data_IF_121198263198
#
_entry.id   IF_121198263198
#
_cell.length_a   1.000
_cell.length_b   1.000
_cell.length_c   1.000
_cell.angle_alpha   90.00
_cell.angle_beta   90.00
_cell.angle_gamma   90.00
#
_symmetry.space_group_name_H-M   'P 1'
#
loop_
_entity.id
_entity.type
_entity.pdbx_description
1 polymer ?
#
# COMPACT_ATOMS: atom_id res chain seq x y z
N UNK A 1 14.93 -4.02 -22.92
CA UNK A 1 14.78 -3.58 -21.93
C UNK A 1 15.32 -3.69 -20.76
N UNK A 2 15.76 -3.39 -19.93
CA UNK A 2 16.99 -3.09 -18.93
C UNK A 2 15.83 -4.26 -17.70
N UNK A 3 16.05 -5.25 -17.39
CA UNK A 3 14.81 -6.46 -16.57
C UNK A 3 14.94 -5.66 -14.98
N UNK A 4 15.85 -4.42 -14.61
CA UNK A 4 15.69 -3.99 -13.26
C UNK A 4 14.65 -3.08 -13.44
N UNK A 5 14.51 -2.10 -14.56
CA UNK A 5 13.43 -1.26 -14.93
C UNK A 5 12.84 -2.08 -15.29
N UNK A 6 12.56 -2.85 -15.98
CA UNK A 6 10.78 -3.68 -15.82
C UNK A 6 10.46 -4.29 -14.74
N UNK A 7 11.05 -4.61 -13.89
CA UNK A 7 10.77 -5.08 -12.43
C UNK A 7 10.04 -3.96 -11.74
N UNK A 8 10.67 -2.60 -11.62
CA UNK A 8 9.82 -1.43 -10.86
C UNK A 8 8.93 -1.28 -11.68
N UNK A 9 8.46 -1.05 -13.03
CA UNK A 9 7.44 -0.79 -13.53
C UNK A 9 5.97 -1.59 -13.14
N UNK A 10 6.55 -3.20 -13.26
CA UNK A 10 5.39 -4.26 -12.83
C UNK A 10 4.81 -3.86 -11.77
N UNK A 11 5.73 -3.50 -10.69
CA UNK A 11 5.50 -3.43 -9.29
C UNK A 11 4.57 -1.96 -9.05
N UNK A 12 5.06 -0.86 -9.93
CA UNK A 12 4.42 0.11 -9.65
C UNK A 12 2.51 -0.14 -9.89
N UNK A 13 2.44 -0.67 -11.40
CA UNK A 13 1.21 -1.30 -12.11
C UNK A 13 0.39 -2.11 -10.90
N UNK A 14 1.10 -2.97 -10.17
CA UNK A 14 0.71 -3.80 -9.24
C UNK A 14 0.15 -2.68 -8.10
N UNK A 15 0.75 -2.34 -7.43
CA UNK A 15 0.39 -1.31 -6.21
C UNK A 15 -0.85 -0.59 -6.61
N UNK A 16 -1.32 0.07 -8.17
CA UNK A 16 -2.15 0.31 -8.63
C UNK A 16 -3.65 -0.37 -8.92
N UNK A 17 -3.30 -1.63 -8.98
CA UNK A 17 -4.30 -2.55 -9.29
C UNK A 17 -4.88 -3.17 -7.93
N UNK A 18 -3.66 -3.01 -6.84
CA UNK A 18 -3.80 -3.40 -5.61
C UNK A 18 -5.42 -2.27 -4.69
N UNK A 19 -5.08 -1.39 -5.38
CA UNK A 19 -5.63 0.22 -4.77
C UNK A 19 -6.59 0.21 -5.61
N UNK A 20 -6.87 0.00 -7.12
CA UNK A 20 -8.19 0.36 -7.48
C UNK A 20 -9.37 -0.54 -7.01
N UNK A 21 -8.87 -1.98 -6.59
CA UNK A 21 -9.56 -2.87 -5.99
C UNK A 21 -9.67 -2.85 -4.21
N UNK A 22 -9.17 -2.24 -3.95
CA UNK A 22 -9.52 -1.95 -2.21
C UNK A 22 -10.02 -0.95 -1.89
N UNK A 23 -11.12 -1.20 -0.51
CA UNK A 23 -11.99 -0.05 0.36
C UNK A 23 -10.89 1.33 0.08
N UNK A 24 -11.12 2.34 -0.31
CA UNK A 24 -10.54 3.64 -0.25
C UNK A 24 -11.01 4.44 1.34
N UNK A 25 -11.00 5.46 0.92
CA UNK A 25 -10.90 6.39 2.28
C UNK A 25 -9.75 6.50 3.14
N UNK A 26 -10.00 7.53 4.91
CA UNK A 26 -8.85 7.61 5.45
C UNK A 26 -9.58 6.23 6.43
N UNK A 27 -7.99 5.24 6.48
CA UNK A 27 -7.97 4.05 7.11
C UNK A 27 -7.71 4.64 8.68
N UNK A 28 -8.71 3.70 9.72
CA UNK A 28 -8.31 4.43 10.99
C UNK A 28 -8.32 3.08 11.63
N UNK A 29 -7.41 2.70 13.03
CA UNK A 29 -7.62 1.89 14.06
C UNK A 29 -8.90 2.19 15.18
N UNK A 30 -9.68 1.24 15.45
CA UNK A 30 -10.55 1.38 16.52
C UNK A 30 -10.99 0.20 17.23
N UNK A 31 -11.20 -0.17 17.75
CA UNK A 31 -12.03 -1.22 18.66
C UNK A 31 -11.67 -1.03 20.08
N UNK A 32 -12.65 -1.55 20.83
CA UNK A 32 -12.22 -1.43 22.28
C UNK A 32 -11.48 -2.45 22.73
N UNK A 33 -10.98 -3.26 22.19
CA UNK A 33 -10.21 -4.80 22.67
C UNK A 33 -8.90 -4.18 22.18
N UNK A 34 -7.81 -3.74 23.35
CA UNK A 34 -6.50 -3.44 22.94
C UNK A 34 -5.68 -4.59 21.97
N UNK A 35 -5.63 -6.09 21.96
CA UNK A 35 -5.21 -6.78 21.44
C UNK A 35 -5.89 -6.91 20.10
N UNK A 36 -7.12 -7.05 19.54
CA UNK A 36 -7.28 -6.89 18.73
C UNK A 36 -8.24 -5.72 18.62
N UNK A 37 -7.77 -4.65 17.64
CA UNK A 37 -8.17 -3.56 17.11
C UNK A 37 -9.15 -4.09 15.32
N UNK A 38 -9.89 -3.10 15.20
CA UNK A 38 -10.04 -3.09 13.39
C UNK A 38 -9.84 -1.68 12.80
N UNK A 39 -9.79 -2.10 11.81
CA UNK A 39 -9.11 -1.28 10.65
C UNK A 39 -10.64 -1.29 9.97
N UNK A 40 -10.77 0.13 10.09
CA UNK A 40 -12.04 0.81 9.90
C UNK A 40 -11.70 1.80 8.22
N UNK A 41 -12.50 1.40 7.30
CA UNK A 41 -12.10 2.80 6.30
C UNK A 41 -12.88 4.23 6.71
N UNK A 42 -13.20 4.93 6.28
CA UNK A 42 -13.68 6.54 6.67
C UNK A 42 -13.98 7.44 5.35
N UNK A 43 -15.05 8.06 4.90
CA UNK A 43 -15.49 7.87 3.48
C UNK A 43 -15.71 9.52 3.89
N UNK A 44 -15.25 10.27 2.59
CA UNK A 44 -15.73 11.72 2.66
C UNK A 44 -17.42 12.02 3.45
N UNK A 45 -17.96 11.53 2.68
CA UNK A 45 -19.70 11.33 3.16
C UNK A 45 -19.87 10.48 4.24
N UNK A 46 -18.72 10.58 5.13
CA UNK A 46 -19.31 9.99 6.47
C UNK A 46 -19.45 8.73 7.20
N UNK A 47 -19.48 7.75 5.89
CA UNK A 47 -19.86 6.37 5.58
C UNK A 47 -18.75 5.67 6.35
N UNK A 48 -18.99 4.74 6.94
CA UNK A 48 -17.23 3.71 7.19
C UNK A 48 -17.87 2.51 6.97
N UNK A 49 -16.53 1.70 6.96
CA UNK A 49 -16.55 -0.10 6.12
C UNK A 49 -15.52 -0.49 7.16
N UNK A 50 -15.36 -1.63 7.42
CA UNK A 50 -14.81 -2.48 8.62
C UNK A 50 -13.98 -2.96 7.07
N UNK A 51 -12.35 -3.24 7.24
CA UNK A 51 -11.83 -3.67 6.17
C UNK A 51 -10.52 -4.79 6.63
N UNK A 52 -10.20 -4.50 8.00
CA UNK A 52 -10.10 -5.71 8.00
C UNK A 52 -9.89 -6.23 10.19
N UNK A 53 -9.91 -6.83 11.04
CA UNK A 53 -9.36 -7.43 12.42
C UNK A 53 -7.87 -7.66 12.44
N UNK A 54 -7.31 -6.94 12.84
CA UNK A 54 -5.91 -7.69 13.20
C UNK A 54 -5.29 -7.47 14.40
N UNK A 55 -3.87 -8.22 14.71
CA UNK A 55 -3.05 -7.99 16.42
C UNK A 55 -2.80 -6.34 16.10
N UNK A 56 -2.80 -5.59 17.71
CA UNK A 56 -2.65 -4.19 17.45
C UNK A 56 -1.08 -3.98 16.85
N UNK A 57 0.25 -4.66 16.66
CA UNK A 57 0.83 -4.24 16.30
C UNK A 57 0.97 -4.14 14.55
N UNK A 58 0.19 -4.91 13.83
CA UNK A 58 -0.20 -5.16 12.91
C UNK A 58 -1.23 -4.47 12.35
N UNK A 59 -2.08 -4.01 12.92
CA UNK A 59 -3.36 -2.79 12.77
C UNK A 59 -2.93 -1.67 12.09
N UNK A 60 -1.49 -0.87 12.81
CA UNK A 60 -0.54 0.11 12.65
C UNK A 60 0.13 0.34 11.63
N UNK A 61 0.42 -1.40 10.99
CA UNK A 61 1.18 -1.44 9.85
C UNK A 61 -0.15 -1.40 8.71
N UNK A 62 -1.03 -2.07 8.59
CA UNK A 62 -2.15 -2.13 7.94
C UNK A 62 -2.57 -0.55 7.30
N UNK A 63 -2.80 0.25 8.78
CA UNK A 63 -3.16 1.44 8.96
C UNK A 63 -1.94 2.41 7.49
N UNK A 64 -1.06 2.42 7.81
CA UNK A 64 0.00 2.98 7.62
C UNK A 64 -0.14 2.79 6.15
N UNK A 65 0.23 1.75 5.42
CA UNK A 65 -0.03 0.87 4.25
C UNK A 65 -1.40 0.90 3.63
N UNK A 66 -1.95 2.18 3.98
CA UNK A 66 -3.57 1.72 3.11
C UNK A 66 -3.30 2.13 1.64
N UNK A 67 -4.43 2.08 0.81
CA UNK A 67 -4.42 2.29 -1.07
C UNK A 67 -3.74 4.08 -1.14
N UNK A 68 -4.19 5.10 -0.22
CA UNK A 68 -3.72 6.13 0.04
C UNK A 68 -2.11 6.11 -0.66
N UNK A 69 -1.45 5.19 0.08
CA UNK A 69 0.43 5.24 -0.73
C UNK A 69 0.34 4.89 -1.89
N UNK A 70 -0.57 3.72 -2.57
CA UNK A 70 0.14 3.58 -4.29
C UNK A 70 -0.04 3.83 -4.97
N UNK A 71 -0.70 5.36 -5.06
CA UNK A 71 -0.10 6.23 -6.64
C UNK A 71 1.24 6.72 -6.19
N UNK A 72 1.30 7.77 -4.67
CA UNK A 72 2.81 8.45 -4.41
C UNK A 72 3.77 7.29 -4.33
N UNK A 73 3.73 5.75 -4.77
CA UNK A 73 4.68 5.01 -4.36
C UNK A 73 4.74 4.36 -5.88
N UNK A 74 3.88 4.10 -6.56
CA UNK A 74 4.00 3.64 -7.99
C UNK A 74 4.49 5.09 -8.82
N UNK A 75 4.39 6.05 -8.88
CA UNK A 75 5.26 7.22 -8.93
C UNK A 75 6.67 7.18 -8.54
N UNK A 76 6.43 6.90 -7.57
CA UNK A 76 8.24 6.72 -7.20
C UNK A 76 8.97 5.64 -8.16
N UNK A 77 8.27 4.94 -7.93
CA UNK A 77 8.86 3.10 -8.58
C UNK A 77 8.96 3.60 -9.90
N UNK A 78 7.82 4.32 -10.84
CA UNK A 78 8.43 4.98 -12.82
C UNK A 78 9.45 5.82 -12.53
N UNK A 79 9.71 6.77 -11.48
CA UNK A 79 10.29 8.12 -11.44
C UNK A 79 11.79 6.88 -11.48
N UNK A 80 11.67 6.16 -10.77
CA UNK A 80 12.69 5.17 -10.24
C UNK A 80 13.79 4.07 -11.61
N UNK A 81 12.67 3.78 -12.18
CA UNK A 81 12.66 3.03 -13.46
C UNK A 81 13.73 3.77 -14.91
N UNK A 82 14.83 4.02 -14.25
CA UNK A 82 16.25 4.47 -15.42
C UNK A 82 17.68 4.27 -15.09
N UNK A 83 18.35 3.65 -15.39
CA UNK A 83 19.61 3.13 -15.24
C UNK A 83 20.32 4.98 -15.11
N UNK A 84 21.38 4.34 -13.76
CA UNK A 84 21.42 3.15 -12.92
C UNK A 84 20.20 2.93 -11.73
N UNK A 85 19.54 1.88 -11.89
CA UNK A 85 18.28 1.56 -11.10
C UNK A 85 18.95 1.90 -9.89
N UNK A 86 17.77 2.79 -8.83
CA UNK A 86 18.62 2.65 -7.54
C UNK A 86 17.67 1.48 -6.82
N UNK A 87 19.12 1.06 -5.93
CA UNK A 87 18.84 -0.73 -5.52
C UNK A 87 17.71 -0.21 -4.31
N UNK A 88 17.33 0.62 -3.47
CA UNK A 88 16.14 0.54 -2.61
C UNK A 88 14.74 0.18 -3.30
N UNK A 89 14.81 0.96 -4.80
CA UNK A 89 13.33 0.83 -5.63
C UNK A 89 13.60 -0.61 -5.92
N UNK A 90 14.71 -0.85 -5.99
CA UNK A 90 14.44 -2.55 -6.86
C UNK A 90 14.21 -3.29 -5.74
N UNK A 91 14.60 -3.19 -4.39
CA UNK A 91 14.45 -4.51 -3.32
C UNK A 91 12.83 -4.03 -3.17
N UNK A 92 11.96 -2.79 -2.94
CA UNK A 92 10.75 -2.90 -2.38
C UNK A 92 10.34 -3.41 -3.70
N UNK A 93 10.78 -3.30 -4.91
CA UNK A 93 9.60 -3.97 -6.08
C UNK A 93 9.99 -5.65 -5.93
N UNK A 94 10.82 -6.32 -5.56
CA UNK A 94 10.89 -7.55 -4.90
C UNK A 94 10.09 -7.80 -4.14
N UNK A 95 10.02 -7.02 -3.28
CA UNK A 95 9.11 -7.62 -1.93
C UNK A 95 7.81 -7.25 -2.29
N UNK A 96 6.83 -6.06 -3.32
CA UNK A 96 5.92 -6.57 -3.89
C UNK A 96 5.50 -7.30 -5.03
N UNK A 97 6.66 -7.93 -5.68
CA UNK A 97 5.87 -8.71 -6.70
C UNK A 97 6.18 -10.44 -6.03
N UNK A 98 6.99 -10.43 -4.89
CA UNK A 98 7.17 -12.19 -4.30
C UNK A 98 8.31 -12.97 -5.32
#
# INVERSE_FOLDING_TARGET
MDPDVQLLLTAADRLEELAARTTGGRWTVRGLLASRPEVVAVHVDGGSEHVAEARARTAEWIRTLSPAVAGPLAGWLRAAARPPVDPHALAVARELLG
#
